data_IF_188637955328
#
_entry.id   IF_188637955328
#
_cell.length_a   1.000
_cell.length_b   1.000
_cell.length_c   1.000
_cell.angle_alpha   90.00
_cell.angle_beta   90.00
_cell.angle_gamma   90.00
#
_symmetry.space_group_name_H-M   'P 1'
#
loop_
_entity.id
_entity.type
_entity.pdbx_description
1 polymer ?
#
# COMPACT_ATOMS: atom_id res chain seq x y z
N UNK A 1 -10.01 -3.11 -0.09
CA UNK A 1 -9.16 -3.65 -0.87
C UNK A 1 -9.51 -3.24 -2.16
N UNK A 2 -7.88 -2.87 -2.99
CA UNK A 2 -7.77 -2.35 -4.31
C UNK A 2 -6.64 -3.25 -5.03
N UNK A 3 -6.86 -3.07 -6.28
CA UNK A 3 -5.43 -3.12 -7.41
C UNK A 3 -5.22 -2.18 -8.06
N UNK A 4 -4.41 -1.57 -7.43
CA UNK A 4 -4.29 -0.13 -7.92
C UNK A 4 -2.77 -0.25 -9.08
N UNK A 5 -4.02 0.37 -9.95
CA UNK A 5 -3.28 0.58 -11.48
C UNK A 5 -2.63 2.05 -11.69
N UNK A 6 -3.56 2.72 -11.09
CA UNK A 6 -3.24 4.53 -11.76
C UNK A 6 -3.22 5.27 -10.16
N UNK A 7 -2.46 6.18 -10.10
CA UNK A 7 -1.82 7.11 -9.43
C UNK A 7 -2.29 8.42 -9.43
N UNK A 8 -2.93 9.59 -8.14
CA UNK A 8 -3.38 10.83 -9.01
C UNK A 8 -2.90 11.33 -7.63
N UNK A 9 -2.40 12.61 -7.83
CA UNK A 9 -1.98 13.39 -6.80
C UNK A 9 -3.40 14.48 -6.48
N UNK A 10 -3.66 14.38 -4.88
CA UNK A 10 -4.64 14.58 -4.60
C UNK A 10 -4.09 16.03 -3.69
N UNK A 11 -4.92 16.84 -3.32
CA UNK A 11 -4.35 18.16 -2.25
C UNK A 11 -5.44 18.18 -1.19
N UNK A 12 -5.34 18.41 -0.17
CA UNK A 12 -5.88 18.41 1.04
C UNK A 12 -5.43 19.86 2.32
N UNK A 13 -6.59 19.98 2.63
CA UNK A 13 -6.02 21.24 3.63
C UNK A 13 -5.71 20.66 4.61
N UNK A 14 -5.84 19.29 4.89
CA UNK A 14 -6.04 18.86 6.48
C UNK A 14 -4.93 18.08 6.30
N UNK A 15 -3.57 17.66 6.48
CA UNK A 15 -2.55 16.51 6.35
C UNK A 15 -2.39 16.23 7.97
N UNK A 16 -2.29 14.83 8.02
CA UNK A 16 -2.08 14.14 9.62
C UNK A 16 -1.46 13.30 9.65
N UNK A 17 -0.08 13.18 10.15
CA UNK A 17 0.28 11.56 10.13
C UNK A 17 -0.01 10.85 10.98
N UNK A 18 -0.50 9.58 10.58
CA UNK A 18 -1.61 8.17 11.15
C UNK A 18 -0.45 7.60 12.46
N UNK A 19 -1.39 7.18 13.02
CA UNK A 19 -0.59 6.23 13.99
C UNK A 19 0.32 5.03 13.62
N UNK A 20 1.87 4.29 13.83
CA UNK A 20 2.08 3.54 13.17
C UNK A 20 1.54 2.08 13.48
N UNK A 21 1.39 1.73 12.29
CA UNK A 21 0.87 -0.08 12.39
C UNK A 21 1.44 -1.04 11.57
N UNK A 22 1.18 -2.70 11.91
CA UNK A 22 1.79 -3.36 11.76
C UNK A 22 1.38 -3.58 9.74
N UNK A 23 2.29 -3.25 8.74
CA UNK A 23 2.06 -3.99 7.51
C UNK A 23 2.54 -5.46 7.16
N UNK A 24 1.65 -6.42 6.64
CA UNK A 24 2.07 -7.79 6.11
C UNK A 24 2.01 -7.37 5.00
N UNK A 25 3.20 -8.24 4.41
CA UNK A 25 3.82 -8.74 3.20
C UNK A 25 3.58 -9.80 2.22
N UNK A 26 3.01 -9.79 1.26
CA UNK A 26 2.90 -11.45 0.72
C UNK A 26 2.76 -11.19 -1.11
N UNK A 27 3.27 -12.24 -1.83
CA UNK A 27 3.58 -12.13 -2.87
C UNK A 27 2.33 -13.69 -3.45
N UNK A 28 1.66 -13.40 -4.60
CA UNK A 28 1.04 -14.63 -5.07
C UNK A 28 1.25 -14.41 -6.67
N UNK A 29 0.90 -15.61 -7.49
CA UNK A 29 0.69 -15.58 -8.98
C UNK A 29 -1.03 -15.48 -9.46
N UNK A 30 -0.97 -14.75 -10.46
CA UNK A 30 -2.32 -14.56 -10.94
C UNK A 30 -1.91 -15.37 -12.62
N UNK A 31 -2.52 -16.63 -13.27
CA UNK A 31 -2.09 -16.70 -14.23
C UNK A 31 -0.54 -16.20 -14.73
N UNK A 32 0.30 -15.74 -15.68
CA UNK A 32 1.97 -15.29 -15.74
C UNK A 32 2.46 -14.17 -14.65
N UNK A 33 1.20 -13.23 -14.23
CA UNK A 33 1.79 -12.60 -13.29
C UNK A 33 1.89 -12.80 -12.10
N UNK A 34 3.22 -11.59 -11.27
CA UNK A 34 3.37 -11.90 -9.77
C UNK A 34 2.55 -10.42 -9.20
N UNK A 35 1.93 -11.05 -8.15
CA UNK A 35 1.13 -9.72 -7.50
C UNK A 35 1.59 -9.97 -6.24
N UNK A 36 1.85 -8.38 -5.95
CA UNK A 36 2.71 -7.86 -4.72
C UNK A 36 1.09 -7.66 -3.68
N UNK A 37 1.13 -8.04 -2.35
CA UNK A 37 -0.11 -7.87 -2.12
C UNK A 37 0.78 -6.93 -0.55
N UNK A 38 0.11 -6.10 0.07
CA UNK A 38 0.36 -4.97 1.20
C UNK A 38 -1.02 -5.11 1.96
N UNK A 39 -1.43 -5.45 3.28
CA UNK A 39 -1.82 -5.45 4.22
C UNK A 39 -1.94 -4.90 5.53
N UNK A 40 -2.44 -3.85 5.58
CA UNK A 40 -1.94 -2.83 6.99
C UNK A 40 -3.34 -3.62 7.76
N UNK A 41 -2.82 -3.43 9.37
CA UNK A 41 -3.62 -4.26 10.22
C UNK A 41 -4.18 -3.04 11.29
N UNK A 42 -5.13 -2.79 11.66
CA UNK A 42 -5.72 -1.46 12.60
C UNK A 42 -4.99 -1.57 13.93
N UNK A 43 -4.92 -0.19 14.63
CA UNK A 43 -4.33 -0.16 15.78
C UNK A 43 -4.31 -1.53 16.91
N UNK A 44 -3.31 -1.88 17.58
CA UNK A 44 -3.64 -3.22 18.69
C UNK A 44 -4.59 -2.62 19.47
N UNK A 45 -5.66 -1.54 19.77
CA UNK A 45 -6.77 -1.04 20.56
C UNK A 45 -7.53 -1.56 20.16
N UNK A 46 -7.88 -2.12 18.35
CA UNK A 46 -8.95 -2.87 18.30
C UNK A 46 -9.50 -3.69 19.16
N UNK A 47 -11.30 -4.10 18.66
CA UNK A 47 -11.77 -5.21 19.50
C UNK A 47 -11.28 -6.76 18.66
N UNK A 48 -11.26 -6.69 17.44
CA UNK A 48 -10.79 -7.69 16.45
C UNK A 48 -9.15 -6.99 16.04
N UNK A 49 -8.27 -8.71 17.11
CA UNK A 49 -6.74 -7.66 16.92
C UNK A 49 -7.03 -8.55 15.41
N UNK A 50 -5.57 -8.27 14.55
CA UNK A 50 -5.19 -8.47 13.46
C UNK A 50 -6.04 -8.56 12.47
N UNK A 51 -7.14 -7.87 12.29
CA UNK A 51 -8.28 -7.29 11.35
C UNK A 51 -7.83 -6.20 10.25
N UNK A 52 -7.98 -7.52 9.03
CA UNK A 52 -7.07 -6.17 7.74
C UNK A 52 -8.51 -4.81 7.71
N UNK A 53 -7.50 -3.58 7.80
CA UNK A 53 -7.45 -2.50 7.49
C UNK A 53 -8.00 -2.31 6.27
N UNK A 54 -6.97 -2.29 4.87
CA UNK A 54 -6.91 -2.20 4.07
C UNK A 54 -5.18 -3.03 3.44
N UNK A 55 -6.14 -3.04 2.36
CA UNK A 55 -5.21 -4.32 1.48
C UNK A 55 -5.25 -3.66 0.12
N UNK A 56 -3.89 -3.52 -0.38
CA UNK A 56 -3.26 -2.84 -1.71
C UNK A 56 -2.84 -3.90 -2.23
N UNK A 57 -2.89 -3.63 -3.36
CA UNK A 57 -2.66 -4.99 -4.67
C UNK A 57 -1.52 -4.27 -5.27
N UNK A 58 -0.33 -4.78 -6.21
CA UNK A 58 0.24 -4.02 -7.37
C UNK A 58 0.82 -5.73 -8.03
N UNK A 59 0.35 -5.13 -9.19
CA UNK A 59 1.39 -5.67 -10.57
C UNK A 59 2.39 -4.96 -11.02
N UNK A 60 3.59 -5.73 -11.37
CA UNK A 60 4.91 -5.26 -11.99
C UNK A 60 4.99 -3.76 -12.31
N UNK A 61 3.54 -3.04 -13.07
CA UNK A 61 3.40 -2.11 -13.95
C UNK A 61 3.08 -1.09 -12.69
N UNK A 62 1.53 -1.38 -11.78
CA UNK A 62 1.36 -0.40 -10.75
C UNK A 62 2.82 -0.51 -9.76
N UNK A 63 3.38 -1.40 -9.52
CA UNK A 63 4.98 -1.30 -8.63
C UNK A 63 5.72 0.07 -9.24
N UNK A 64 6.01 -0.49 -10.74
CA UNK A 64 6.98 0.21 -11.07
C UNK A 64 6.45 1.93 -11.16
N UNK A 65 5.28 2.47 -11.04
CA UNK A 65 4.76 3.58 -11.01
C UNK A 65 4.97 3.96 -9.62
N UNK A 66 4.64 2.89 -8.12
CA UNK A 66 4.52 3.54 -7.35
C UNK A 66 6.39 3.84 -6.54
N UNK A 67 7.00 2.87 -7.39
CA UNK A 67 8.74 3.01 -6.78
C UNK A 67 8.87 4.47 -7.63
N UNK A 68 8.71 4.81 -9.02
CA UNK A 68 8.64 6.11 -9.66
C UNK A 68 8.46 7.38 -8.08
N UNK A 69 6.89 7.35 -7.54
CA UNK A 69 6.83 8.33 -6.72
C UNK A 69 7.37 8.25 -5.40
N UNK A 70 7.46 7.01 -4.76
CA UNK A 70 8.41 7.26 -4.12
C UNK A 70 9.65 7.64 -4.38
N UNK A 71 10.96 8.00 -5.28
CA UNK A 71 11.56 8.23 -5.79
C UNK A 71 11.61 9.58 -6.01
N UNK A 72 10.35 10.06 -6.61
CA UNK A 72 10.54 11.55 -7.18
C UNK A 72 10.31 12.20 -5.82
N UNK A 73 9.70 11.83 -4.53
CA UNK A 73 9.55 12.18 -3.39
C UNK A 73 10.74 12.43 -2.69
N UNK A 74 11.11 11.15 -2.12
CA UNK A 74 12.41 11.12 -1.29
C UNK A 74 13.99 11.19 -1.73
N UNK A 75 14.41 11.02 -3.10
CA UNK A 75 15.11 10.97 -3.93
C UNK A 75 15.71 9.73 -4.05
N UNK A 76 16.97 9.54 -4.56
CA UNK A 76 17.31 8.16 -4.19
C UNK A 76 17.80 7.28 -3.01
N UNK A 77 16.58 6.49 -2.75
CA UNK A 77 16.30 5.03 -1.74
C UNK A 77 16.91 3.97 -1.99
#
# INVERSE_FOLDING_TARGET
MALVREFQEVGSDRNGVHKPVLCGWRTFRVDDETILQLDTYGSDERQIPNKVSQSFQFDREGAAVLLRLIRDVFGEL
#
